data_IF_911262002246
#
_entry.id   IF_911262002246
#
_cell.length_a   1.000
_cell.length_b   1.000
_cell.length_c   1.000
_cell.angle_alpha   90.00
_cell.angle_beta   90.00
_cell.angle_gamma   90.00
#
_symmetry.space_group_name_H-M   'P 1'
#
loop_
_entity.id
_entity.type
_entity.pdbx_description
1 polymer ?
#
# COMPACT_ATOMS: atom_id res chain seq x y z
N UNK A 1 -13.49 -16.88 -2.16
CA UNK A 1 -11.81 -16.10 -1.37
C UNK A 1 -12.28 -14.63 -0.71
N UNK A 2 -11.83 -14.34 0.47
CA UNK A 2 -12.21 -13.25 0.82
C UNK A 2 -10.41 -12.45 1.72
N UNK A 3 -10.62 -11.67 1.18
CA UNK A 3 -9.22 -10.62 1.41
C UNK A 3 -9.15 -10.09 2.51
N UNK A 4 -8.47 -11.18 3.48
CA UNK A 4 -8.47 -10.84 4.82
C UNK A 4 -6.80 -9.89 5.23
N UNK A 5 -7.58 -9.02 6.06
CA UNK A 5 -6.10 -7.97 6.67
C UNK A 5 -5.72 -7.94 7.63
N UNK A 6 -7.37 -8.17 8.71
CA UNK A 6 -7.16 -8.52 10.03
C UNK A 6 -8.41 -9.12 10.38
N UNK A 7 -8.30 -9.96 11.86
CA UNK A 7 -9.13 -10.62 12.23
C UNK A 7 -9.63 -9.81 13.65
N UNK A 8 -8.89 -8.84 13.84
CA UNK A 8 -8.91 -8.15 15.25
C UNK A 8 -7.60 -8.14 15.98
N UNK A 9 -7.03 -9.02 15.93
CA UNK A 9 -5.59 -8.87 15.62
C UNK A 9 -4.37 -8.97 14.39
N UNK A 10 -2.94 -8.76 14.72
CA UNK A 10 -1.97 -8.60 13.37
C UNK A 10 -1.91 -10.10 12.84
N UNK A 11 -1.80 -10.21 11.55
CA UNK A 11 -1.66 -11.35 10.83
C UNK A 11 -0.29 -11.70 11.28
N UNK A 12 0.57 -11.08 11.94
CA UNK A 12 2.12 -11.87 11.67
C UNK A 12 1.81 -12.84 13.23
N UNK A 13 2.95 -13.28 13.40
CA UNK A 13 3.14 -14.47 14.34
C UNK A 13 3.18 -13.78 15.73
N UNK A 14 3.22 -11.79 16.12
CA UNK A 14 3.08 -11.91 17.11
C UNK A 14 1.79 -11.74 17.52
N UNK A 15 0.64 -11.81 16.91
CA UNK A 15 -0.76 -11.70 16.97
C UNK A 15 -1.26 -10.59 17.93
N UNK A 16 -0.57 -9.31 17.83
CA UNK A 16 -0.72 -7.81 18.36
C UNK A 16 -2.61 -7.88 18.39
N UNK A 17 -3.05 -7.56 19.63
CA UNK A 17 -4.11 -6.94 19.95
C UNK A 17 -4.89 -5.56 18.59
N UNK A 18 -5.62 -5.16 17.68
CA UNK A 18 -4.99 -4.02 17.07
C UNK A 18 -6.97 -3.63 17.26
N UNK A 19 -8.20 -4.31 18.09
CA UNK A 19 -8.88 -3.64 18.66
C UNK A 19 -8.95 -3.95 20.23
N UNK A 20 -10.14 -3.40 20.95
CA UNK A 20 -10.42 -3.93 22.48
C UNK A 20 -10.64 -5.54 22.31
N UNK A 21 -10.23 -6.39 22.76
CA UNK A 21 -10.41 -7.95 23.17
C UNK A 21 -12.12 -7.80 23.72
N UNK A 22 -13.01 -6.91 23.89
CA UNK A 22 -14.79 -6.93 23.43
C UNK A 22 -15.06 -6.67 22.30
N UNK A 23 -14.42 -5.99 21.23
CA UNK A 23 -14.38 -6.66 20.04
C UNK A 23 -13.99 -7.03 19.09
N UNK A 24 -13.18 -8.26 19.43
CA UNK A 24 -12.52 -9.17 18.60
C UNK A 24 -14.20 -10.37 18.25
N UNK A 25 -13.53 -10.95 17.06
CA UNK A 25 -14.62 -11.84 16.56
C UNK A 25 -15.56 -11.33 15.72
N UNK A 26 -16.26 -12.28 14.90
CA UNK A 26 -17.22 -11.88 13.95
C UNK A 26 -18.26 -11.44 14.08
N UNK A 27 -19.22 -10.95 15.42
CA UNK A 27 -19.87 -10.14 16.18
C UNK A 27 -19.55 -8.89 16.89
N UNK A 28 -18.15 -9.00 16.50
CA UNK A 28 -18.24 -7.53 17.01
C UNK A 28 -18.88 -6.51 16.32
N UNK A 29 -19.74 -5.33 17.21
CA UNK A 29 -19.77 -3.73 16.63
C UNK A 29 -18.64 -3.04 16.37
N UNK A 30 -18.12 -2.46 15.76
CA UNK A 30 -17.46 -1.88 14.71
C UNK A 30 -17.86 -0.52 14.21
N UNK A 31 -17.13 0.16 14.94
CA UNK A 31 -16.95 1.30 13.75
C UNK A 31 -16.10 1.45 12.35
N UNK A 32 -16.46 2.74 11.41
CA UNK A 32 -15.73 2.21 9.94
C UNK A 32 -14.57 2.51 10.57
N UNK A 33 -13.56 3.01 11.57
CA UNK A 33 -12.11 2.83 11.59
C UNK A 33 -11.72 1.76 12.41
N UNK A 34 -12.33 0.97 12.69
CA UNK A 34 -12.45 -0.38 13.90
C UNK A 34 -12.47 -1.39 12.30
N UNK A 35 -13.16 -1.40 11.45
CA UNK A 35 -13.31 -2.00 10.60
C UNK A 35 -12.46 -2.66 9.67
N UNK A 36 -11.34 -1.66 9.65
CA UNK A 36 -9.77 -1.47 9.47
C UNK A 36 -9.18 -2.70 10.03
N UNK A 37 -9.57 -2.78 11.16
CA UNK A 37 -8.36 -3.93 11.75
C UNK A 37 -9.31 -5.07 12.79
N UNK A 38 -10.45 -5.36 12.11
CA UNK A 38 -11.51 -6.51 12.58
C UNK A 38 -12.58 -6.62 10.92
N UNK A 39 -11.82 -7.70 9.94
CA UNK A 39 -12.73 -8.04 8.65
C UNK A 39 -13.42 -8.87 9.01
N UNK A 40 -13.78 -9.90 10.31
CA UNK A 40 -14.61 -10.84 10.49
C UNK A 40 -15.85 -10.52 10.58
N UNK A 41 -16.45 -9.54 10.93
CA UNK A 41 -17.78 -9.10 10.89
C UNK A 41 -18.19 -9.07 9.19
N UNK A 42 -17.42 -8.13 8.84
CA UNK A 42 -18.14 -8.00 7.26
C UNK A 42 -17.78 -9.44 6.36
N UNK A 43 -16.88 -10.06 6.70
CA UNK A 43 -16.96 -11.62 6.02
C UNK A 43 -17.79 -12.08 6.42
N UNK A 44 -18.36 -12.49 7.51
CA UNK A 44 -19.50 -13.02 8.20
C UNK A 44 -20.68 -12.41 7.04
N UNK A 45 -20.80 -11.52 7.27
CA UNK A 45 -21.68 -10.70 6.21
C UNK A 45 -22.14 -11.01 5.55
N UNK A 46 -20.73 -11.17 4.39
CA UNK A 46 -20.50 -11.44 3.10
C UNK A 46 -21.25 -12.97 2.89
N UNK A 47 -20.88 -13.88 3.50
CA UNK A 47 -20.61 -15.35 3.57
C UNK A 47 -22.09 -15.65 3.95
N UNK A 48 -22.87 -15.44 4.44
CA UNK A 48 -24.18 -15.22 4.12
C UNK A 48 -24.78 -14.57 2.77
N UNK A 49 -24.61 -14.03 2.21
CA UNK A 49 -24.77 -13.49 0.77
C UNK A 49 -23.87 -14.39 0.02
N UNK A 50 -23.72 -15.41 0.32
CA UNK A 50 -22.45 -16.42 -0.48
C UNK A 50 -23.55 -16.61 -1.78
N UNK A 51 -24.61 -16.52 -1.80
CA UNK A 51 -25.62 -17.68 -2.93
C UNK A 51 -26.21 -16.49 -4.13
N UNK A 52 -25.57 -15.23 -3.57
CA UNK A 52 -26.34 -14.03 -4.23
C UNK A 52 -25.47 -13.83 -4.78
N UNK A 53 -25.85 -11.92 -4.39
CA UNK A 53 -24.46 -10.93 -5.48
C UNK A 53 -22.98 -11.28 -5.69
N UNK A 54 -22.49 -12.20 -3.81
CA UNK A 54 -20.92 -12.49 -3.88
C UNK A 54 -20.53 -13.07 -5.26
N UNK A 55 -21.55 -14.14 -5.17
CA UNK A 55 -20.65 -14.84 -6.67
C UNK A 55 -20.41 -13.98 -7.73
N UNK A 56 -21.11 -12.90 -8.18
CA UNK A 56 -20.92 -12.17 -9.32
C UNK A 56 -19.91 -10.99 -9.39
N UNK A 57 -19.40 -10.65 -7.97
CA UNK A 57 -18.41 -10.12 -7.29
C UNK A 57 -17.61 -9.91 -8.33
N UNK A 58 -16.60 -9.44 -8.80
CA UNK A 58 -14.79 -9.56 -9.84
C UNK A 58 -14.03 -10.31 -9.43
N UNK A 59 -13.10 -10.28 -9.73
CA UNK A 59 -11.81 -10.94 -8.74
C UNK A 59 -10.89 -9.85 -7.85
N UNK A 60 -11.18 -8.32 -8.73
CA UNK A 60 -10.42 -7.36 -8.02
C UNK A 60 -11.23 -7.00 -6.82
N UNK A 61 -12.64 -7.63 -6.54
CA UNK A 61 -13.37 -7.39 -5.31
C UNK A 61 -12.50 -7.98 -3.96
N UNK A 62 -13.20 -7.37 -2.76
CA UNK A 62 -13.01 -7.61 -1.43
C UNK A 62 -12.97 -9.55 -1.09
N UNK A 63 -14.00 -9.77 -1.99
CA UNK A 63 -14.53 -11.21 -2.12
C UNK A 63 -15.32 -11.69 -3.14
N UNK A 64 -14.65 -12.83 -4.39
CA UNK A 64 -15.48 -13.33 -5.30
C UNK A 64 -15.28 -15.10 -4.87
N UNK A 65 -15.48 -15.30 -5.91
CA UNK A 65 -15.52 -17.02 -6.00
C UNK A 65 -15.01 -17.52 -7.72
N UNK A 66 -14.82 -18.40 -6.65
CA UNK A 66 -13.87 -19.28 -7.71
C UNK A 66 -14.56 -20.82 -8.51
N UNK A 67 -14.47 -21.12 -9.50
CA UNK A 67 -15.22 -22.65 -9.28
C UNK A 67 -14.21 -23.37 -9.24
N UNK A 68 -15.02 -24.82 -8.76
CA UNK A 68 -14.35 -26.09 -7.93
C UNK A 68 -12.99 -26.31 -9.05
N UNK A 69 -13.23 -26.97 -10.11
CA UNK A 69 -12.22 -26.88 -11.19
C UNK A 69 -11.04 -26.30 -11.71
N UNK A 70 -11.46 -25.19 -11.39
CA UNK A 70 -10.32 -24.08 -11.76
C UNK A 70 -9.25 -24.02 -10.94
N UNK A 71 -9.90 -24.70 -8.67
CA UNK A 71 -8.86 -24.91 -8.05
C UNK A 71 -8.39 -26.11 -8.35
N UNK A 72 -8.91 -27.12 -8.60
CA UNK A 72 -8.45 -28.56 -9.20
C UNK A 72 -7.68 -28.54 -10.17
N UNK A 73 -7.54 -27.86 -11.53
CA UNK A 73 -6.20 -27.25 -11.94
C UNK A 73 -5.19 -27.01 -11.89
N UNK A 74 -5.26 -26.38 -10.61
CA UNK A 74 -4.03 -25.52 -10.20
C UNK A 74 -3.15 -26.18 -8.85
N UNK A 75 -3.97 -27.15 -8.90
CA UNK A 75 -3.17 -28.46 -7.63
C UNK A 75 -3.94 -28.29 -6.35
N UNK A 76 -4.91 -27.66 -5.95
CA UNK A 76 -5.83 -27.14 -4.92
C UNK A 76 -5.23 -26.42 -4.15
N UNK A 77 -4.55 -25.27 -4.64
CA UNK A 77 -3.46 -23.89 -4.35
C UNK A 77 -4.61 -23.53 -4.18
N UNK A 78 -4.46 -22.81 -2.53
CA UNK A 78 -5.64 -21.66 -2.05
C UNK A 78 -5.10 -20.51 -1.72
N UNK A 79 -4.01 -20.26 -2.55
CA UNK A 79 -3.61 -18.89 -2.23
C UNK A 79 -4.65 -17.96 -3.04
N UNK A 80 -4.70 -17.03 -2.05
CA UNK A 80 -5.43 -15.85 -2.94
C UNK A 80 -5.32 -15.14 -4.14
N UNK A 81 -3.95 -14.81 -3.84
CA UNK A 81 -3.30 -14.22 -5.05
C UNK A 81 -3.20 -14.89 -6.55
N UNK A 82 -3.63 -16.78 -6.06
CA UNK A 82 -3.11 -17.32 -7.97
C UNK A 82 -4.77 -16.92 -8.52
N UNK A 83 -5.52 -16.43 -7.89
CA UNK A 83 -6.95 -16.12 -8.39
C UNK A 83 -7.34 -14.71 -8.56
N UNK A 84 -7.42 -13.74 -7.44
CA UNK A 84 -7.41 -12.61 -7.65
C UNK A 84 -6.67 -11.83 -8.84
N UNK A 85 -7.55 -11.10 -9.51
CA UNK A 85 -7.20 -10.34 -10.55
C UNK A 85 -6.93 -8.56 -9.67
N UNK A 86 -4.99 -8.57 -9.76
CA UNK A 86 -4.60 -7.14 -9.89
C UNK A 86 -4.94 -6.39 -10.71
N UNK A 87 -5.82 -5.00 -10.51
CA UNK A 87 -5.96 -4.23 -11.67
C UNK A 87 -4.07 -3.57 -11.68
N UNK A 88 -3.78 -3.86 -12.71
CA UNK A 88 -2.44 -2.98 -12.81
C UNK A 88 -2.73 -1.59 -13.49
N UNK A 89 -2.91 -0.19 -12.83
CA UNK A 89 -2.95 0.78 -13.23
C UNK A 89 -1.78 1.04 -13.78
N UNK A 90 -1.74 1.18 -15.33
CA UNK A 90 -0.26 1.44 -15.40
C UNK A 90 -0.40 2.92 -14.91
N UNK A 91 1.35 2.88 -14.39
CA UNK A 91 1.59 3.98 -13.79
C UNK A 91 2.24 4.60 -14.76
N UNK A 92 1.64 6.08 -15.00
CA UNK A 92 2.65 6.71 -15.92
C UNK A 92 3.77 7.51 -15.30
N UNK A 93 4.97 6.82 -15.63
CA UNK A 93 6.55 7.46 -15.45
C UNK A 93 6.78 8.23 -15.92
N UNK A 94 6.97 9.62 -15.78
CA UNK A 94 8.18 10.56 -16.43
C UNK A 94 9.03 9.85 -17.25
N UNK A 95 9.98 10.69 -18.17
CA UNK A 95 10.62 9.52 -19.15
C UNK A 95 11.71 9.86 -18.56
N UNK A 96 12.72 8.94 -18.58
CA UNK A 96 14.23 9.07 -18.14
C UNK A 96 14.27 10.56 -18.55
N UNK A 97 14.73 10.53 -19.73
CA UNK A 97 15.32 12.26 -20.26
C UNK A 97 14.63 13.46 -19.95
N UNK A 98 13.79 12.95 -19.18
CA UNK A 98 12.84 14.66 -18.46
C UNK A 98 13.32 14.54 -16.64
N UNK A 99 13.72 13.43 -16.31
CA UNK A 99 13.86 13.18 -14.72
C UNK A 99 15.67 13.70 -14.76
N UNK A 100 16.37 13.11 -15.97
CA UNK A 100 17.72 13.42 -16.18
C UNK A 100 17.74 15.02 -16.53
N UNK A 101 17.10 15.54 -17.05
CA UNK A 101 17.23 16.91 -17.63
C UNK A 101 16.99 17.82 -16.29
N UNK A 102 15.97 17.42 -15.59
CA UNK A 102 15.92 18.14 -13.98
C UNK A 102 16.90 17.78 -12.86
N UNK A 103 17.62 16.83 -13.16
CA UNK A 103 19.16 16.36 -12.11
C UNK A 103 20.23 17.07 -12.97
N UNK A 104 20.18 17.58 -14.22
CA UNK A 104 21.33 18.45 -14.55
C UNK A 104 21.31 19.97 -14.33
N UNK A 105 19.67 20.49 -13.75
CA UNK A 105 19.39 21.64 -13.51
C UNK A 105 19.71 21.90 -11.83
N UNK A 106 19.07 20.90 -11.43
CA UNK A 106 19.56 21.24 -10.09
C UNK A 106 21.07 20.58 -9.61
N UNK A 107 21.97 19.95 -10.13
CA UNK A 107 23.22 20.19 -10.20
C UNK A 107 23.74 21.30 -10.81
N UNK A 108 23.28 22.15 -11.59
CA UNK A 108 23.90 23.37 -11.73
C UNK A 108 23.40 24.98 -10.52
N UNK A 109 22.72 24.14 -10.25
CA UNK A 109 22.06 25.43 -9.06
C UNK A 109 22.93 25.38 -7.69
N UNK A 110 23.08 23.97 -7.53
CA UNK A 110 24.71 23.53 -6.72
C UNK A 110 25.90 24.51 -7.06
N UNK A 111 26.15 24.54 -8.02
CA UNK A 111 27.57 24.60 -8.05
C UNK A 111 27.79 26.52 -8.60
N UNK A 112 26.32 26.63 -8.96
CA UNK A 112 26.49 28.76 -8.72
C UNK A 112 26.20 28.79 -7.62
N UNK A 113 25.31 28.18 -6.67
CA UNK A 113 25.41 28.27 -5.29
C UNK A 113 26.41 28.45 -4.30
N UNK A 114 27.49 27.16 -4.95
CA UNK A 114 28.92 27.33 -4.30
C UNK A 114 29.95 27.96 -4.44
N UNK A 115 29.51 28.50 -5.62
CA UNK A 115 30.76 29.82 -6.36
C UNK A 115 30.22 30.93 -5.75
N UNK A 116 29.09 31.40 -5.14
CA UNK A 116 28.77 32.46 -4.34
C UNK A 116 28.94 32.05 -3.40
N UNK A 117 28.97 31.00 -2.52
CA UNK A 117 29.41 30.92 -1.14
C UNK A 117 30.67 31.01 -1.27
N UNK A 118 31.86 30.10 -1.99
CA UNK A 118 33.50 30.90 -2.29
C UNK A 118 33.43 32.26 -2.40
N UNK A 119 33.17 33.03 -3.42
CA UNK A 119 32.92 34.17 -3.63
C UNK A 119 33.05 35.22 -2.29
N UNK A 120 31.74 34.61 -1.22
CA UNK A 120 31.88 35.54 -0.48
C UNK A 120 32.65 35.32 0.56
N UNK A 121 33.32 33.51 0.82
CA UNK A 121 33.99 33.48 2.04
C UNK A 121 35.54 33.98 1.64
N UNK A 122 36.02 34.40 0.29
CA UNK A 122 36.95 34.75 -0.55
C UNK A 122 36.70 36.58 -0.20
N UNK A 123 35.96 36.75 -0.49
CA UNK A 123 35.89 38.30 -0.11
C UNK A 123 35.76 38.50 1.40
N UNK A 124 35.09 37.49 2.63
CA UNK A 124 35.70 37.21 3.78
C UNK A 124 37.14 37.10 4.30
N UNK A 125 37.52 36.35 3.35
CA UNK A 125 38.81 36.36 3.83
C UNK A 125 40.00 37.70 3.45
N UNK A 126 39.20 38.26 2.32
CA UNK A 126 39.99 39.21 2.12
C UNK A 126 40.25 40.81 2.90
N UNK A 127 39.18 41.11 3.57
CA UNK A 127 38.54 41.30 4.56
C UNK A 127 39.59 41.44 6.01
N UNK A 128 39.35 40.56 6.58
CA UNK A 128 40.19 39.68 7.52
C UNK A 128 41.87 40.36 7.51
N UNK A 129 42.04 40.13 6.17
CA UNK A 129 43.45 40.71 6.08
C UNK A 129 43.93 41.77 6.12
N UNK A 130 42.91 42.46 5.87
CA UNK A 130 43.06 43.88 5.63
C UNK A 130 42.46 45.03 6.54
N UNK A 131 42.58 44.34 8.35
CA UNK A 131 42.39 45.24 9.50
C UNK A 131 43.65 44.68 10.18
#
# INVERSE_FOLDING_TARGET
>A
FYDLHADGLSLDDKRNLLVPEGKLGPWAELSEDEAKFNDLPDALARWQKREGAEKDNPRTARSFVVPKEEIAATGYDLSLNRYREIEHDAVEHEPPTEILSRLREMERDIFDGLEKLETMLGDASVREAAE
#
